data_IF_870882448461
#
_entry.id   IF_870882448461
#
_cell.length_a   1.000
_cell.length_b   1.000
_cell.length_c   1.000
_cell.angle_alpha   90.00
_cell.angle_beta   90.00
_cell.angle_gamma   90.00
#
_symmetry.space_group_name_H-M   'P 1'
#
loop_
_entity.id
_entity.type
_entity.pdbx_description
1 polymer ?
#
# COMPACT_ATOMS: atom_id res chain seq x y z
N UNK A 1 -41.58 9.42 20.64
CA UNK A 1 -41.37 10.43 20.07
C UNK A 1 -41.31 9.70 18.36
N UNK A 2 -42.61 9.68 17.63
CA UNK A 2 -43.13 9.17 16.41
C UNK A 2 -42.50 10.03 15.13
N UNK A 3 -41.74 9.29 14.97
CA UNK A 3 -41.03 9.35 13.27
C UNK A 3 -41.71 9.24 12.28
N UNK A 4 -42.43 10.09 11.34
CA UNK A 4 -43.09 9.87 10.36
C UNK A 4 -41.92 9.78 8.89
N UNK A 5 -42.45 9.21 8.04
CA UNK A 5 -41.41 9.08 7.00
C UNK A 5 -41.89 9.58 5.91
N UNK A 6 -41.12 10.61 5.25
CA UNK A 6 -41.22 11.35 3.88
C UNK A 6 -40.57 11.62 3.14
N UNK A 7 -40.13 11.77 2.04
CA UNK A 7 -39.60 11.75 1.39
C UNK A 7 -39.44 13.43 0.44
N UNK A 8 -38.08 13.65 -0.13
CA UNK A 8 -37.60 14.69 -0.47
C UNK A 8 -37.86 14.77 -2.00
N UNK A 9 -37.75 15.65 -2.88
CA UNK A 9 -37.66 15.87 -4.28
C UNK A 9 -35.82 16.24 -4.84
N UNK A 10 -35.48 16.52 -3.51
CA UNK A 10 -33.97 17.33 -3.69
C UNK A 10 -32.91 15.92 -3.52
N UNK A 11 -32.12 16.14 -4.71
CA UNK A 11 -31.07 15.29 -5.16
C UNK A 11 -30.21 15.77 -4.07
N UNK A 12 -29.50 14.37 -2.63
CA UNK A 12 -28.55 15.03 -1.91
C UNK A 12 -27.59 13.50 -2.21
N UNK A 13 -26.37 14.16 -1.90
CA UNK A 13 -25.30 13.07 -2.11
C UNK A 13 -24.42 12.85 -0.51
N UNK A 14 -24.43 12.05 0.31
CA UNK A 14 -23.50 11.98 1.27
C UNK A 14 -22.10 12.07 1.16
N UNK A 15 -21.29 11.88 -0.09
CA UNK A 15 -20.01 12.16 -0.09
C UNK A 15 -19.60 13.62 -0.79
N UNK A 16 -20.33 14.81 -0.36
CA UNK A 16 -19.78 15.51 -1.28
C UNK A 16 -18.24 16.33 -0.52
N UNK A 17 -17.86 15.91 0.65
CA UNK A 17 -16.52 16.17 0.67
C UNK A 17 -15.43 15.91 -0.35
N UNK A 18 -15.90 14.72 -0.96
CA UNK A 18 -14.51 14.32 -2.18
C UNK A 18 -14.13 15.22 -2.93
N UNK A 19 -14.99 16.46 -3.21
CA UNK A 19 -14.44 17.35 -3.72
C UNK A 19 -13.44 18.16 -3.09
N UNK A 20 -12.92 17.84 -2.07
CA UNK A 20 -11.31 18.18 -1.76
C UNK A 20 -10.89 17.28 -2.39
N UNK A 21 -10.99 16.00 -2.68
CA UNK A 21 -9.54 15.46 -3.71
C UNK A 21 -9.69 15.54 -4.69
N UNK A 22 -10.99 16.23 -5.60
CA UNK A 22 -11.14 16.35 -6.86
C UNK A 22 -10.16 17.63 -6.66
N UNK A 23 -10.50 18.87 -5.92
CA UNK A 23 -10.06 20.41 -6.00
C UNK A 23 -8.03 19.82 -6.13
N UNK A 24 -7.90 18.82 -5.07
CA UNK A 24 -6.13 18.78 -5.46
C UNK A 24 -5.73 18.06 -6.59
N UNK A 25 -6.96 16.82 -7.23
CA UNK A 25 -6.30 16.28 -8.23
C UNK A 25 -6.41 17.38 -9.64
N UNK A 26 -7.10 18.32 -9.94
CA UNK A 26 -7.11 19.42 -10.89
C UNK A 26 -5.76 20.27 -10.62
N UNK A 27 -5.44 20.79 -9.54
CA UNK A 27 -4.26 21.49 -9.11
C UNK A 27 -2.90 20.66 -9.19
N UNK A 28 -3.07 19.05 -8.93
CA UNK A 28 -1.99 18.43 -9.86
C UNK A 28 -1.82 18.18 -10.73
N UNK A 29 -2.55 18.51 -11.91
CA UNK A 29 -2.82 18.53 -13.25
C UNK A 29 -3.13 16.77 -13.43
N UNK A 30 -4.18 16.44 -12.89
CA UNK A 30 -4.08 14.71 -13.02
C UNK A 30 -4.74 14.14 -14.49
N UNK A 31 -5.84 15.00 -15.39
CA UNK A 31 -6.11 14.79 -16.14
C UNK A 31 -5.27 14.96 -17.27
N UNK A 32 -4.48 16.21 -17.02
CA UNK A 32 -3.26 16.31 -18.53
C UNK A 32 -2.52 14.90 -18.02
N UNK A 33 -1.72 14.44 -17.04
CA UNK A 33 -1.49 13.48 -16.82
C UNK A 33 -2.12 11.99 -17.83
N UNK A 34 -3.10 11.84 -17.29
CA UNK A 34 -3.75 11.01 -17.80
C UNK A 34 -4.24 10.84 -19.51
N UNK A 35 -4.25 11.84 -20.00
CA UNK A 35 -3.86 12.51 -21.60
C UNK A 35 -2.90 11.98 -22.13
N UNK A 36 -1.57 11.70 -21.21
CA UNK A 36 -0.19 11.18 -21.79
C UNK A 36 -0.21 9.29 -21.84
N UNK A 37 -1.11 9.39 -20.70
CA UNK A 37 -1.24 7.83 -20.98
C UNK A 37 -1.75 7.37 -22.45
N UNK A 38 -1.48 5.79 -22.48
CA UNK A 38 -1.51 4.77 -23.49
C UNK A 38 -3.01 4.13 -23.06
N UNK A 39 -4.14 4.38 -22.75
CA UNK A 39 -5.41 4.28 -22.32
C UNK A 39 -5.95 3.36 -23.12
N UNK A 40 -6.79 2.04 -22.92
CA UNK A 40 -7.30 1.49 -23.43
C UNK A 40 -8.70 2.37 -24.43
N UNK A 41 -8.66 2.74 -25.39
CA UNK A 41 -9.57 3.05 -26.22
C UNK A 41 -11.03 2.49 -25.95
N UNK A 42 -12.50 3.20 -25.87
CA UNK A 42 -13.45 2.69 -25.92
C UNK A 42 -14.14 2.08 -27.72
N UNK A 43 -14.69 1.02 -28.15
CA UNK A 43 -14.63 0.45 -29.64
C UNK A 43 -15.75 1.15 -30.06
N UNK A 44 -16.46 2.47 -29.46
CA UNK A 44 -17.80 3.19 -30.10
C UNK A 44 -17.81 4.44 -29.42
N UNK A 45 -18.75 5.47 -30.34
CA UNK A 45 -18.19 6.90 -29.80
C UNK A 45 -19.38 6.94 -28.34
N UNK A 46 -20.50 5.41 -28.07
CA UNK A 46 -21.20 6.12 -26.80
C UNK A 46 -20.41 5.50 -25.70
N UNK A 47 -19.00 5.01 -25.80
CA UNK A 47 -18.31 4.66 -24.95
C UNK A 47 -17.77 5.97 -23.79
N UNK A 48 -17.61 5.33 -22.95
CA UNK A 48 -16.92 6.22 -21.71
C UNK A 48 -15.43 7.15 -22.02
N UNK A 49 -15.53 7.87 -21.76
CA UNK A 49 -14.32 8.24 -21.50
C UNK A 49 -13.04 7.38 -20.79
N UNK A 50 -11.54 6.90 -20.99
CA UNK A 50 -11.10 5.99 -20.23
C UNK A 50 -10.76 6.75 -18.89
N UNK A 51 -10.32 7.78 -19.41
CA UNK A 51 -10.22 9.08 -17.75
C UNK A 51 -11.19 9.30 -16.55
N UNK A 52 -12.58 9.23 -17.37
CA UNK A 52 -13.38 9.38 -16.18
C UNK A 52 -13.57 8.14 -16.18
N UNK A 53 -13.12 6.69 -16.99
CA UNK A 53 -13.38 5.49 -15.89
C UNK A 53 -12.87 5.62 -14.75
N UNK A 54 -11.60 5.63 -14.81
CA UNK A 54 -10.79 6.09 -14.26
C UNK A 54 -10.59 6.46 -12.47
N UNK A 55 -10.91 7.83 -13.10
CA UNK A 55 -11.40 8.91 -11.75
C UNK A 55 -12.67 8.24 -11.30
N UNK A 56 -13.58 7.94 -11.62
CA UNK A 56 -14.54 7.31 -11.42
C UNK A 56 -14.86 6.16 -9.86
N UNK A 57 -13.55 5.20 -10.97
CA UNK A 57 -13.60 4.01 -9.92
C UNK A 57 -12.77 4.38 -9.32
N UNK A 58 -11.27 5.25 -8.94
CA UNK A 58 -11.23 5.91 -7.94
C UNK A 58 -12.07 6.10 -6.52
N UNK A 59 -13.32 7.04 -7.47
CA UNK A 59 -13.96 7.78 -6.59
C UNK A 59 -14.80 6.66 -5.72
N UNK A 60 -15.36 5.87 -6.59
CA UNK A 60 -15.96 4.61 -5.53
C UNK A 60 -15.58 3.96 -4.82
N UNK A 61 -14.04 3.89 -4.67
CA UNK A 61 -13.07 3.49 -4.14
C UNK A 61 -12.94 4.51 -2.55
N UNK A 62 -12.75 5.45 -2.75
CA UNK A 62 -12.74 6.49 -1.51
C UNK A 62 -14.24 6.29 -0.88
N UNK A 63 -15.29 6.48 -1.93
CA UNK A 63 -16.28 5.96 -1.01
C UNK A 63 -17.21 4.73 -0.23
N UNK A 64 -16.09 3.80 -0.53
CA UNK A 64 -16.10 2.59 0.08
C UNK A 64 -15.83 1.87 -0.83
N UNK A 65 -16.29 1.91 -2.21
CA UNK A 65 -16.19 0.43 -3.18
C UNK A 65 -14.86 -0.42 -2.49
N UNK A 66 -15.53 -1.65 -2.24
CA UNK A 66 -13.97 -2.53 -2.32
C UNK A 66 -14.66 -3.93 -3.17
N UNK A 67 -15.02 -3.88 -4.20
CA UNK A 67 -15.67 -4.19 -5.26
C UNK A 67 -16.67 -3.98 -6.49
N UNK A 68 -16.42 -4.42 -7.43
CA UNK A 68 -17.05 -3.51 -8.97
C UNK A 68 -18.06 -3.45 -8.85
N UNK A 69 -19.23 -4.55 -7.69
CA UNK A 69 -20.81 -4.17 -7.70
C UNK A 69 -20.80 -3.09 -7.08
N UNK A 70 -19.62 -3.07 -6.00
CA UNK A 70 -20.29 -1.94 -4.81
C UNK A 70 -20.34 -0.48 -5.48
N UNK A 71 -19.57 -0.18 -6.79
CA UNK A 71 -20.01 0.88 -7.69
C UNK A 71 -20.89 1.61 -8.60
N UNK A 72 -21.90 -0.07 -8.23
CA UNK A 72 -23.10 0.65 -8.52
C UNK A 72 -23.82 1.29 -7.55
N UNK A 73 -23.40 1.45 -6.35
CA UNK A 73 -24.24 2.51 -5.10
C UNK A 73 -23.59 4.22 -5.25
N UNK A 74 -22.63 4.45 -5.87
CA UNK A 74 -22.11 5.41 -6.15
C UNK A 74 -22.53 6.17 -7.99
N UNK A 75 -22.72 4.93 -8.76
CA UNK A 75 -23.72 5.21 -9.93
C UNK A 75 -24.83 6.20 -10.08
N UNK A 76 -25.58 5.91 -8.93
CA UNK A 76 -27.07 6.58 -8.85
C UNK A 76 -27.03 8.22 -8.26
N UNK A 77 -25.71 8.14 -7.83
CA UNK A 77 -25.63 9.76 -6.93
C UNK A 77 -25.23 10.79 -7.99
N UNK A 78 -26.61 11.41 -8.37
CA UNK A 78 -26.11 12.24 -9.34
C UNK A 78 -25.45 13.60 -8.82
N UNK A 79 -25.62 13.95 -7.72
CA UNK A 79 -24.98 15.20 -6.94
C UNK A 79 -23.23 14.81 -7.56
N UNK A 80 -22.99 13.80 -6.60
CA UNK A 80 -21.45 13.39 -6.88
C UNK A 80 -21.36 13.55 -8.23
N UNK A 81 -21.75 13.04 -9.11
CA UNK A 81 -21.46 13.06 -10.66
C UNK A 81 -21.46 14.13 -11.15
N UNK A 82 -22.07 15.42 -10.37
CA UNK A 82 -22.33 16.88 -11.14
C UNK A 82 -20.82 17.47 -10.16
N UNK A 83 -20.47 17.16 -9.06
CA UNK A 83 -19.20 17.26 -8.09
C UNK A 83 -18.50 17.23 -8.72
N UNK A 84 -18.39 16.02 -9.08
CA UNK A 84 -17.03 15.72 -10.09
C UNK A 84 -16.83 15.89 -11.27
N UNK A 85 -18.14 16.16 -12.34
CA UNK A 85 -18.27 16.77 -13.72
C UNK A 85 -17.92 15.71 -14.86
N UNK A 86 -18.30 14.21 -14.15
CA UNK A 86 -19.08 13.27 -14.95
C UNK A 86 -19.78 13.48 -15.53
N UNK A 87 -20.07 13.18 -17.42
CA UNK A 87 -20.81 13.34 -18.39
C UNK A 87 -22.37 12.36 -17.42
N UNK A 88 -21.63 11.44 -17.45
CA UNK A 88 -22.57 9.91 -17.39
C UNK A 88 -22.23 9.26 -16.49
N UNK A 89 -22.35 8.11 -15.11
CA UNK A 89 -21.93 7.21 -14.60
C UNK A 89 -21.94 5.77 -14.77
N UNK A 90 -20.57 5.32 -14.91
CA UNK A 90 -20.64 4.34 -15.32
C UNK A 90 -20.50 3.04 -14.16
N UNK A 91 -21.50 1.40 -14.66
CA UNK A 91 -21.70 0.82 -13.84
C UNK A 91 -20.54 -0.71 -13.62
N UNK A 92 -20.78 -1.27 -13.18
CA UNK A 92 -19.68 -1.90 -12.54
C UNK A 92 -19.25 -2.78 -13.62
N UNK A 93 -20.15 -3.21 -14.78
CA UNK A 93 -19.61 -4.31 -15.81
C UNK A 93 -18.73 -2.93 -16.83
N UNK A 94 -19.61 -1.67 -17.40
CA UNK A 94 -18.33 -0.72 -17.98
C UNK A 94 -16.43 -0.95 -17.40
N UNK A 95 -16.42 -0.78 -16.29
CA UNK A 95 -15.03 -1.10 -15.42
C UNK A 95 -14.16 -2.47 -15.90
N UNK A 96 -15.50 -3.46 -15.27
CA UNK A 96 -14.51 -4.63 -16.38
C UNK A 96 -14.41 -4.55 -17.63
N UNK A 97 -15.12 -4.28 -18.40
CA UNK A 97 -14.59 -4.11 -20.17
C UNK A 97 -14.09 -3.29 -19.81
N UNK A 98 -13.48 -2.41 -19.34
CA UNK A 98 -12.32 -1.47 -19.94
C UNK A 98 -11.09 -2.13 -19.32
N UNK A 99 -11.05 -2.72 -18.00
CA UNK A 99 -9.88 -3.23 -17.50
C UNK A 99 -9.49 -4.52 -18.33
N UNK A 100 -10.94 -5.29 -18.77
CA UNK A 100 -9.99 -6.67 -19.97
C UNK A 100 -9.38 -6.26 -21.00
N UNK A 101 -9.49 -5.08 -21.22
CA UNK A 101 -8.11 -4.69 -22.69
C UNK A 101 -7.13 -4.67 -21.86
N UNK A 102 -6.79 -4.03 -20.86
CA UNK A 102 -4.99 -4.27 -20.76
C UNK A 102 -4.27 -5.81 -20.85
N UNK A 103 -3.22 -5.45 -21.13
CA UNK A 103 -2.15 -6.54 -21.30
C UNK A 103 -0.87 -6.16 -20.48
N UNK A 104 -0.39 -7.18 -20.53
CA UNK A 104 0.99 -7.02 -19.43
C UNK A 104 1.81 -5.43 -20.09
N UNK A 105 2.20 -5.54 -21.69
CA UNK A 105 2.63 -4.35 -22.26
C UNK A 105 2.01 -2.93 -21.52
N UNK A 106 0.91 -3.16 -22.17
CA UNK A 106 0.10 -1.67 -21.69
C UNK A 106 -0.47 -1.50 -20.21
N UNK A 107 -0.16 -2.18 -19.29
CA UNK A 107 -0.23 -2.09 -17.63
C UNK A 107 1.29 -1.76 -17.50
N UNK A 108 2.64 -2.28 -18.72
CA UNK A 108 3.98 -1.54 -17.55
C UNK A 108 4.06 0.08 -18.24
N UNK A 109 3.13 0.07 -19.54
CA UNK A 109 3.61 1.68 -20.21
C UNK A 109 3.15 2.03 -19.24
N UNK A 110 1.45 1.71 -18.85
CA UNK A 110 0.77 3.15 -18.61
C UNK A 110 1.48 3.25 -16.68
N UNK A 111 1.96 1.94 -16.20
CA UNK A 111 1.95 2.33 -14.50
C UNK A 111 3.47 3.01 -14.42
N UNK A 112 4.43 2.63 -15.07
CA UNK A 112 6.05 3.27 -15.15
C UNK A 112 6.08 4.77 -15.55
N UNK A 113 4.95 4.91 -16.32
CA UNK A 113 5.07 6.45 -17.25
C UNK A 113 4.03 7.65 -15.70
N UNK A 114 3.22 7.08 -15.13
CA UNK A 114 2.03 7.37 -14.37
C UNK A 114 2.98 7.67 -13.05
N UNK A 115 3.75 6.38 -12.20
CA UNK A 115 4.78 6.72 -11.37
C UNK A 115 5.89 7.33 -11.66
N UNK A 116 6.33 7.34 -12.69
CA UNK A 116 7.21 8.32 -12.63
C UNK A 116 6.93 9.77 -12.77
N UNK A 117 5.93 10.12 -13.47
CA UNK A 117 5.84 11.51 -13.00
C UNK A 117 5.06 11.86 -11.33
N UNK A 118 4.55 11.10 -11.18
CA UNK A 118 4.02 11.09 -9.54
C UNK A 118 4.82 11.35 -8.52
N UNK A 119 6.08 10.20 -8.57
CA UNK A 119 6.81 10.49 -7.56
C UNK A 119 7.90 11.50 -8.31
N UNK A 120 8.80 11.89 -9.66
CA UNK A 120 9.16 13.39 -9.98
C UNK A 120 9.05 14.69 -9.21
N UNK A 121 7.55 14.55 -9.16
CA UNK A 121 7.19 15.81 -8.39
C UNK A 121 6.95 16.00 -6.57
N UNK A 122 7.64 15.02 -6.42
CA UNK A 122 7.75 14.44 -4.65
C UNK A 122 9.23 14.80 -4.53
N UNK A 123 9.30 15.55 -3.28
CA UNK A 123 10.97 16.08 -2.90
C UNK A 123 11.13 14.52 -2.18
N UNK A 124 11.73 13.85 -2.21
CA UNK A 124 12.55 13.21 -1.23
C UNK A 124 13.83 12.54 -2.57
N UNK A 125 14.51 11.79 -1.08
CA UNK A 125 15.69 10.71 -2.08
C UNK A 125 16.59 10.20 -1.10
N UNK A 126 17.01 8.94 -1.38
CA UNK A 126 17.91 8.11 -0.01
C UNK A 126 16.53 7.57 1.21
N UNK A 127 15.63 7.15 0.37
CA UNK A 127 14.17 6.81 1.08
C UNK A 127 14.50 5.45 1.59
N UNK A 128 13.66 5.06 2.98
CA UNK A 128 13.40 3.57 3.03
C UNK A 128 12.44 2.83 2.19
N UNK A 129 13.14 2.15 1.96
CA UNK A 129 11.81 0.74 0.80
C UNK A 129 11.34 -0.48 1.59
N UNK A 130 10.31 -0.77 2.00
CA UNK A 130 9.82 -1.44 2.84
C UNK A 130 9.10 -2.56 1.77
N UNK A 131 9.93 -3.68 1.60
CA UNK A 131 9.01 -4.68 0.43
C UNK A 131 8.29 -5.88 1.54
N UNK A 132 7.24 -6.17 0.65
CA UNK A 132 6.39 -7.63 1.46
C UNK A 132 5.36 -8.08 0.61
N UNK A 133 5.34 -9.13 0.30
CA UNK A 133 4.06 -10.33 -0.11
C UNK A 133 3.19 -10.35 0.83
N UNK A 134 2.11 -10.75 -0.14
CA UNK A 134 0.58 -10.69 0.49
C UNK A 134 -0.26 -11.93 -0.37
N UNK A 135 -1.25 -12.38 0.50
CA UNK A 135 -2.26 -13.76 0.06
C UNK A 135 -3.12 -12.98 -0.01
N UNK A 136 -4.16 -13.00 -1.53
CA UNK A 136 -4.94 -12.64 -1.96
C UNK A 136 -5.61 -13.88 -2.44
N UNK A 137 -6.57 -14.26 -0.90
CA UNK A 137 -7.22 -15.47 -1.56
C UNK A 137 -8.34 -15.43 -2.61
N UNK A 138 -8.35 -16.32 -3.64
CA UNK A 138 -9.33 -16.15 -4.32
C UNK A 138 -10.57 -17.49 -4.77
N UNK A 139 -11.62 -17.34 -4.88
CA UNK A 139 -12.82 -18.16 -4.80
C UNK A 139 -13.22 -18.92 -6.24
N UNK A 140 -12.84 -17.93 -6.93
CA UNK A 140 -13.14 -18.21 -8.30
C UNK A 140 -11.96 -18.71 -9.30
N UNK A 141 -12.22 -18.77 -10.69
CA UNK A 141 -10.88 -19.48 -11.71
C UNK A 141 -10.02 -18.19 -12.42
N UNK A 142 -10.00 -17.48 -11.37
CA UNK A 142 -8.83 -15.85 -11.94
C UNK A 142 -7.83 -16.88 -12.52
N UNK A 143 -7.03 -16.35 -13.03
CA UNK A 143 -5.92 -16.26 -14.42
C UNK A 143 -4.69 -16.32 -13.28
N UNK A 144 -4.13 -17.11 -13.08
CA UNK A 144 -2.53 -17.16 -12.33
C UNK A 144 -2.95 -17.22 -11.01
N UNK A 145 -4.50 -17.47 -10.34
CA UNK A 145 -4.60 -18.17 -8.63
C UNK A 145 -4.43 -19.42 -8.94
N UNK A 146 -3.50 -19.50 -7.62
CA UNK A 146 -3.19 -21.10 -7.67
C UNK A 146 -2.82 -21.61 -6.42
N UNK A 147 -3.02 -22.87 -5.81
CA UNK A 147 -2.45 -23.05 -4.46
C UNK A 147 -1.16 -23.08 -4.11
N UNK A 148 -0.99 -22.46 -3.14
CA UNK A 148 0.34 -22.00 -2.47
C UNK A 148 0.22 -21.88 -0.80
N UNK A 149 1.82 -21.38 -0.24
CA UNK A 149 1.28 -20.65 1.01
C UNK A 149 0.26 -19.80 1.60
N UNK A 150 -0.69 -20.07 1.77
CA UNK A 150 -1.79 -19.60 2.82
C UNK A 150 -2.46 -19.91 3.91
N UNK A 151 -1.35 -19.80 4.89
CA UNK A 151 -2.09 -20.11 6.51
C UNK A 151 -3.53 -19.51 7.14
N UNK A 152 -3.99 -18.47 6.65
CA UNK A 152 -5.57 -18.42 6.84
C UNK A 152 -6.71 -19.24 6.06
N UNK A 153 -6.52 -19.52 5.12
CA UNK A 153 -7.13 -20.64 4.06
C UNK A 153 -6.16 -21.49 3.19
N UNK A 154 -5.76 -22.39 4.24
CA UNK A 154 -5.06 -23.62 3.65
C UNK A 154 -5.84 -24.05 2.08
N UNK A 155 -5.65 -24.86 1.69
CA UNK A 155 -5.36 -25.07 0.25
C UNK A 155 -6.74 -24.13 -0.78
N UNK A 156 -7.18 -23.05 -0.42
CA UNK A 156 -7.67 -22.29 -0.97
C UNK A 156 -6.89 -21.54 -2.22
N UNK A 157 -7.45 -21.14 -3.60
CA UNK A 157 -6.23 -20.45 -4.33
C UNK A 157 -5.92 -19.27 -3.99
N UNK A 158 -5.05 -18.43 -4.81
CA UNK A 158 -4.59 -17.68 -4.18
C UNK A 158 -4.10 -16.41 -5.48
N UNK A 159 -3.49 -15.43 -5.37
CA UNK A 159 -2.66 -14.44 -5.67
C UNK A 159 -1.55 -14.16 -4.54
N UNK A 160 -0.46 -13.97 -4.98
CA UNK A 160 0.82 -13.80 -4.00
C UNK A 160 1.53 -12.29 -4.71
N UNK A 161 0.84 -10.97 -4.23
CA UNK A 161 1.66 -9.90 -4.78
C UNK A 161 2.63 -9.93 -4.31
N UNK A 162 3.78 -9.01 -4.84
CA UNK A 162 4.93 -8.38 -3.99
C UNK A 162 4.21 -6.70 -4.27
N UNK A 163 4.45 -6.04 -2.98
CA UNK A 163 3.90 -4.79 -2.84
C UNK A 163 5.44 -3.93 -1.96
N UNK A 164 6.05 -2.72 -2.41
CA UNK A 164 6.64 -1.90 -1.81
C UNK A 164 6.18 -0.46 -1.39
N UNK A 165 6.68 -0.32 -0.35
CA UNK A 165 6.39 0.84 0.26
C UNK A 165 7.70 2.05 0.24
N UNK A 166 7.07 3.20 0.41
CA UNK A 166 8.28 4.40 0.21
C UNK A 166 7.85 4.63 2.02
N UNK A 167 8.61 4.42 3.49
CA UNK A 167 8.31 4.35 4.51
C UNK A 167 7.81 6.36 4.60
N UNK A 168 9.15 6.87 4.15
CA UNK A 168 8.84 8.41 4.26
C UNK A 168 7.77 9.35 4.25
N UNK A 169 7.23 8.74 2.66
CA UNK A 169 5.99 9.35 2.47
C UNK A 169 4.85 8.66 2.47
N UNK A 170 5.01 7.48 2.88
CA UNK A 170 3.92 6.41 3.67
C UNK A 170 3.04 6.02 1.80
N UNK A 171 3.73 5.96 0.87
CA UNK A 171 2.85 5.72 -0.18
C UNK A 171 3.67 4.45 -1.27
N UNK A 172 2.51 3.95 -1.84
CA UNK A 172 2.76 2.26 -2.81
C UNK A 172 4.10 2.48 -3.84
N UNK A 173 5.18 2.30 -3.72
CA UNK A 173 6.32 2.60 -4.83
C UNK A 173 5.80 1.91 -6.10
N UNK A 174 5.73 0.59 -5.79
CA UNK A 174 5.80 -0.44 -6.60
C UNK A 174 4.45 -1.54 -6.30
N UNK A 175 4.08 -2.24 -7.30
CA UNK A 175 2.46 -3.46 -7.09
C UNK A 175 3.29 -4.01 -8.32
N UNK A 176 3.86 -5.71 -8.01
CA UNK A 176 3.55 -6.23 -8.78
C UNK A 176 2.29 -7.80 -8.78
N UNK A 177 1.42 -8.00 -9.59
CA UNK A 177 0.41 -9.20 -9.07
C UNK A 177 1.38 -10.21 -9.52
N UNK A 178 0.87 -11.62 -8.47
CA UNK A 178 2.03 -12.77 -8.98
C UNK A 178 1.17 -14.09 -8.84
N UNK A 179 1.35 -15.06 -9.18
CA UNK A 179 0.82 -16.35 -8.97
C UNK A 179 0.86 -16.92 -7.41
N UNK A 180 -0.26 -17.36 -7.11
CA UNK A 180 -0.57 -17.99 -5.94
C UNK A 180 0.80 -19.04 -4.90
N UNK A 181 1.15 -19.73 -6.13
CA UNK A 181 2.57 -20.35 -5.72
C UNK A 181 4.00 -20.02 -5.83
N UNK A 182 3.77 -19.12 -5.73
CA UNK A 182 5.37 -17.78 -6.27
C UNK A 182 5.69 -17.18 -4.90
N UNK A 183 6.89 -17.87 -4.42
CA UNK A 183 7.82 -17.59 -3.27
C UNK A 183 8.30 -16.09 -2.91
N UNK A 184 8.52 -15.51 -2.28
CA UNK A 184 8.18 -14.17 -2.09
C UNK A 184 9.48 -13.42 -2.57
N UNK A 185 10.71 -14.55 -2.23
CA UNK A 185 12.04 -13.91 -2.66
C UNK A 185 12.34 -14.02 -4.68
N UNK A 186 11.45 -15.09 -4.88
CA UNK A 186 11.01 -15.46 -6.86
C UNK A 186 10.80 -14.09 -7.35
N UNK A 187 11.73 -13.27 -8.11
CA UNK A 187 12.42 -12.12 -9.35
C UNK A 187 12.27 -10.95 -8.13
N UNK A 188 13.22 -10.65 -7.19
CA UNK A 188 12.96 -9.52 -5.88
C UNK A 188 13.51 -8.43 -6.81
N UNK A 189 14.77 -8.98 -7.64
CA UNK A 189 16.21 -8.29 -8.40
C UNK A 189 14.93 -7.46 -9.50
N UNK A 190 14.40 -7.66 -10.23
CA UNK A 190 13.48 -7.50 -11.26
C UNK A 190 12.72 -6.62 -10.33
N UNK A 191 11.88 -6.60 -9.17
CA UNK A 191 10.48 -5.91 -8.65
C UNK A 191 11.39 -4.63 -8.09
N UNK A 192 13.05 -4.85 -7.88
CA UNK A 192 13.25 -3.80 -7.30
C UNK A 192 13.53 -3.00 -8.27
N UNK A 193 14.45 -3.20 -9.39
CA UNK A 193 14.80 -2.51 -10.43
C UNK A 193 14.09 -1.62 -11.16
N UNK A 194 12.11 -2.53 -11.07
CA UNK A 194 11.39 -1.78 -11.83
C UNK A 194 10.84 -0.71 -10.93
N UNK A 195 11.27 -1.10 -9.62
CA UNK A 195 10.69 0.26 -8.56
C UNK A 195 11.73 1.21 -8.96
N UNK A 196 12.82 0.93 -8.88
CA UNK A 196 13.70 1.77 -8.72
C UNK A 196 13.37 2.84 -10.49
N UNK A 197 13.50 1.92 -11.21
CA UNK A 197 12.85 2.50 -12.81
C UNK A 197 11.40 3.80 -12.18
N UNK A 198 10.48 3.54 -11.97
CA UNK A 198 9.26 3.66 -11.22
C UNK A 198 9.27 5.34 -10.75
N UNK A 199 10.53 4.87 -9.87
CA UNK A 199 10.92 6.40 -9.16
C UNK A 199 11.75 7.12 -9.74
N UNK A 200 12.05 7.13 -10.84
CA UNK A 200 13.50 7.94 -11.84
C UNK A 200 14.55 7.91 -11.05
N UNK A 201 15.12 6.72 -10.75
CA UNK A 201 16.51 6.45 -10.41
C UNK A 201 17.27 7.13 -9.05
N UNK A 202 16.04 7.51 -8.25
CA UNK A 202 15.73 8.16 -6.59
C UNK A 202 16.63 6.61 -5.80
N UNK A 203 17.11 7.10 -4.80
CA UNK A 203 18.35 6.28 -4.41
C UNK A 203 17.48 5.63 -3.07
N UNK A 204 17.76 4.13 -2.93
CA UNK A 204 17.36 3.74 -1.66
C UNK A 204 18.37 3.63 -0.81
N UNK A 205 18.19 4.33 0.22
CA UNK A 205 19.11 4.44 1.18
C UNK A 205 18.89 2.92 2.14
N UNK A 206 17.52 2.51 2.46
CA UNK A 206 17.72 1.68 3.47
C UNK A 206 16.52 0.65 2.68
N UNK A 207 16.84 -0.63 1.97
CA UNK A 207 15.86 -2.02 1.68
C UNK A 207 15.23 -2.54 2.93
N UNK A 208 14.58 -2.75 3.80
CA UNK A 208 14.09 -3.88 4.45
C UNK A 208 12.90 -4.52 4.16
N UNK A 209 13.18 -6.11 4.36
CA UNK A 209 12.51 -7.23 4.28
C UNK A 209 12.30 -8.45 5.33
N UNK A 210 11.37 -9.13 4.47
CA UNK A 210 11.07 -10.11 5.69
C UNK A 210 11.72 -10.84 5.67
N UNK A 211 11.80 -12.17 6.37
CA UNK A 211 12.35 -13.64 6.17
C UNK A 211 12.34 -14.17 4.88
N UNK A 212 10.96 -13.67 4.12
CA UNK A 212 10.67 -13.82 2.91
C UNK A 212 12.04 -13.91 2.02
N UNK A 213 12.47 -12.73 2.22
CA UNK A 213 13.91 -12.42 1.26
C UNK A 213 14.96 -12.86 1.47
N UNK A 214 15.18 -13.65 2.59
CA UNK A 214 16.48 -13.80 3.10
C UNK A 214 17.23 -15.00 2.21
N UNK A 215 18.19 -14.78 1.45
CA UNK A 215 19.14 -15.37 0.66
C UNK A 215 19.95 -14.58 -0.16
N UNK A 216 21.07 -15.99 -0.45
CA UNK A 216 22.88 -15.30 -1.19
C UNK A 216 22.17 -14.36 -2.09
N UNK A 217 21.47 -14.62 -2.91
CA UNK A 217 21.04 -13.78 -4.65
C UNK A 217 20.86 -12.57 -4.19
N UNK A 218 20.01 -12.26 -3.00
CA UNK A 218 19.09 -11.32 -2.58
C UNK A 218 20.03 -10.20 -1.98
N UNK A 219 21.04 -10.81 -1.16
CA UNK A 219 22.16 -9.88 -0.53
C UNK A 219 22.87 -9.20 -1.44
N UNK A 220 23.58 -10.11 -2.60
CA UNK A 220 24.57 -10.19 -3.35
C UNK A 220 23.76 -8.70 -4.31
N UNK A 221 22.39 -9.12 -4.84
CA UNK A 221 21.81 -7.80 -5.42
C UNK A 221 21.74 -6.56 -4.81
N UNK A 222 21.62 -6.20 -3.78
CA UNK A 222 21.50 -5.23 -2.92
C UNK A 222 22.89 -4.76 -2.41
N UNK A 223 23.60 -5.34 -2.45
CA UNK A 223 25.31 -5.07 -2.34
C UNK A 223 25.99 -4.62 -3.19
N UNK A 224 25.30 -5.06 -4.61
CA UNK A 224 26.00 -4.66 -5.27
C UNK A 224 25.59 -3.58 -6.23
N UNK A 225 24.35 -3.14 -6.37
CA UNK A 225 23.35 -2.33 -6.57
C UNK A 225 23.83 -0.99 -6.57
N UNK A 226 24.24 0.14 -7.28
CA UNK A 226 24.41 1.24 -7.41
C UNK A 226 23.57 2.34 -6.38
N UNK A 227 22.19 1.89 -6.73
CA UNK A 227 21.38 3.00 -6.18
C UNK A 227 20.67 2.45 -4.52
N UNK A 228 21.17 1.04 -4.37
CA UNK A 228 20.65 0.70 -3.02
C UNK A 228 22.27 1.19 -2.22
N UNK A 229 21.98 1.57 -0.77
CA UNK A 229 22.64 1.99 0.08
C UNK A 229 22.90 1.27 1.08
N UNK A 230 22.13 0.54 1.76
CA UNK A 230 21.60 -0.84 2.80
C UNK A 230 20.82 -1.52 2.94
N UNK A 231 20.79 -2.46 3.42
CA UNK A 231 19.82 -3.00 3.68
C UNK A 231 19.36 -3.60 4.97
N UNK A 232 18.30 -4.61 5.54
CA UNK A 232 18.36 -5.07 6.67
C UNK A 232 17.36 -5.92 6.56
N UNK A 233 17.39 -7.06 6.75
CA UNK A 233 16.38 -8.03 6.49
C UNK A 233 16.58 -9.52 7.23
N UNK A 234 15.29 -9.76 7.97
CA UNK A 234 15.10 -10.65 9.00
C UNK A 234 15.90 -12.20 8.63
N UNK A 235 16.51 -12.31 9.56
CA UNK A 235 16.80 -13.64 9.13
C UNK A 235 15.96 -15.12 9.53
N UNK A 236 16.38 -16.18 8.86
CA UNK A 236 15.86 -17.42 8.63
C UNK A 236 16.16 -17.95 9.94
N UNK A 237 15.87 -18.28 10.84
CA UNK A 237 16.64 -18.92 12.18
C UNK A 237 16.94 -20.62 12.02
N UNK A 238 17.28 -20.77 10.67
CA UNK A 238 18.01 -22.55 10.40
C UNK A 238 19.02 -22.82 11.68
N UNK A 239 19.13 -23.93 12.17
CA UNK A 239 20.05 -24.49 12.97
C UNK A 239 21.45 -23.73 12.71
N UNK A 240 22.53 -23.61 11.91
CA UNK A 240 23.27 -22.64 11.90
C UNK A 240 23.07 -21.59 12.84
N UNK A 241 22.20 -20.28 12.72
CA UNK A 241 21.94 -19.34 13.51
C UNK A 241 21.54 -19.86 14.49
N UNK A 242 20.78 -20.55 15.23
CA UNK A 242 19.78 -21.07 16.39
C UNK A 242 21.66 -21.17 16.64
N UNK A 243 22.69 -21.99 16.41
CA UNK A 243 23.53 -22.66 16.94
C UNK A 243 24.43 -21.19 17.29
N UNK A 244 24.64 -19.97 16.64
CA UNK A 244 25.29 -18.91 16.98
C UNK A 244 24.31 -18.45 18.15
N UNK A 245 23.19 -18.06 18.20
CA UNK A 245 23.02 -17.94 19.60
C UNK A 245 22.78 -18.02 20.33
N UNK A 246 23.17 -19.75 20.60
CA UNK A 246 23.32 -20.59 21.64
C UNK A 246 24.39 -20.43 22.05
N UNK A 247 25.48 -20.39 21.23
CA UNK A 247 26.69 -19.84 21.64
C UNK A 247 27.69 -18.64 21.81
N UNK A 248 26.51 -18.05 21.78
CA UNK A 248 26.87 -16.31 21.84
C UNK A 248 26.63 -15.84 23.34
N UNK A 249 27.78 -15.49 24.16
CA UNK A 249 27.64 -15.36 25.65
C UNK A 249 27.76 -13.47 26.08
N UNK A 250 28.26 -12.68 24.88
CA UNK A 250 28.02 -11.46 25.59
C UNK A 250 27.01 -10.47 24.86
N UNK A 251 25.89 -10.55 25.77
CA UNK A 251 24.56 -9.71 25.42
C UNK A 251 24.96 -8.32 26.23
N UNK A 252 24.52 -7.55 25.20
CA UNK A 252 24.53 -6.50 25.50
C UNK A 252 23.02 -6.12 26.28
N UNK A 253 23.10 -5.61 27.62
CA UNK A 253 21.46 -4.77 28.01
C UNK A 253 21.23 -3.80 27.89
N UNK A 254 19.96 -3.99 26.98
CA UNK A 254 19.45 -2.32 26.79
C UNK A 254 18.44 -1.44 27.37
N UNK A 255 17.88 -2.18 27.86
CA UNK A 255 16.50 -2.62 29.06
C UNK A 255 15.93 -3.66 29.56
N UNK A 256 14.89 -3.15 30.41
CA UNK A 256 14.28 -4.72 31.03
C UNK A 256 13.84 -5.55 29.94
N UNK A 257 14.56 -6.79 30.10
CA UNK A 257 14.19 -7.73 29.77
C UNK A 257 14.44 -7.40 27.87
N UNK A 258 15.37 -6.31 27.37
CA UNK A 258 15.60 -6.64 26.13
C UNK A 258 16.85 -6.51 26.12
N UNK A 259 17.92 -7.80 25.07
CA UNK A 259 19.16 -7.51 25.43
C UNK A 259 19.92 -7.84 23.87
N UNK A 260 20.98 -7.21 23.25
CA UNK A 260 21.09 -7.29 21.86
C UNK A 260 22.80 -7.90 21.98
N UNK A 261 22.91 -8.33 20.73
CA UNK A 261 24.55 -9.04 20.45
C UNK A 261 24.33 -8.62 18.29
N UNK A 262 25.81 -8.90 18.60
CA UNK A 262 26.53 -9.28 17.31
C UNK A 262 27.25 -9.99 17.17
N UNK A 263 27.58 -10.65 15.84
CA UNK A 263 28.27 -11.27 15.33
C UNK A 263 28.64 -11.25 13.71
N UNK A 264 29.52 -12.00 12.78
CA UNK A 264 29.59 -12.68 11.48
C UNK A 264 28.70 -13.54 11.69
N UNK A 265 28.38 -13.48 10.21
CA UNK A 265 27.92 -14.88 9.94
C UNK A 265 28.13 -15.02 8.33
N UNK A 266 28.59 -16.50 8.15
CA UNK A 266 28.49 -17.13 6.72
C UNK A 266 28.12 -18.47 6.64
N UNK A 267 27.00 -18.11 5.84
CA UNK A 267 26.00 -19.21 5.24
C UNK A 267 27.12 -20.50 4.86
N UNK A 268 26.85 -21.56 4.69
CA UNK A 268 28.18 -22.09 3.68
C UNK A 268 27.86 -22.44 1.73
N UNK A 269 26.56 -21.63 1.84
CA UNK A 269 26.32 -21.21 0.61
C UNK A 269 26.70 -19.81 0.13
N UNK A 270 27.80 -18.84 1.06
CA UNK A 270 27.24 -17.79 0.76
C UNK A 270 29.03 -17.58 0.20
N UNK A 271 29.69 -16.93 -0.53
CA UNK A 271 30.85 -16.43 -0.73
C UNK A 271 31.72 -15.63 0.51
N UNK A 272 30.83 -14.71 1.46
CA UNK A 272 31.60 -13.79 2.16
C UNK A 272 30.48 -13.69 3.56
N UNK A 273 31.02 -13.60 4.63
CA UNK A 273 30.21 -13.04 5.73
C UNK A 273 29.48 -12.50 5.35
N UNK A 274 28.60 -12.37 6.75
CA UNK A 274 27.91 -10.99 6.61
C UNK A 274 27.35 -10.58 8.12
N UNK A 275 27.29 -9.63 8.24
CA UNK A 275 26.80 -8.76 10.08
C UNK A 275 25.40 -9.57 10.21
N UNK A 276 25.54 -10.08 11.29
CA UNK A 276 24.55 -10.99 12.19
C UNK A 276 24.06 -9.77 13.13
N UNK A 277 23.09 -9.57 13.73
CA UNK A 277 22.52 -8.89 14.60
C UNK A 277 21.65 -9.74 15.37
N UNK A 278 21.40 -9.75 16.47
CA UNK A 278 20.68 -10.70 17.61
C UNK A 278 19.87 -9.90 18.47
N UNK A 279 18.75 -9.77 18.48
CA UNK A 279 18.02 -9.59 19.65
C UNK A 279 17.27 -10.67 20.74
N UNK A 280 16.90 -10.40 21.93
CA UNK A 280 16.91 -11.03 22.48
C UNK A 280 15.66 -10.09 23.65
N UNK A 281 14.25 -10.90 23.88
CA UNK A 281 13.04 -9.72 24.72
C UNK A 281 12.82 -11.62 25.61
N UNK A 282 12.96 -10.86 26.71
CA UNK A 282 12.01 -11.65 27.43
C UNK A 282 10.62 -11.75 27.55
N UNK A 283 10.11 -13.22 27.57
CA UNK A 283 8.58 -13.41 27.48
C UNK A 283 8.46 -13.68 28.79
N UNK A 284 7.35 -12.89 29.64
CA UNK A 284 6.59 -13.52 30.87
C UNK A 284 5.34 -14.00 30.38
N UNK A 285 4.68 -13.80 29.23
CA UNK A 285 3.47 -14.29 28.82
C UNK A 285 3.58 -14.56 27.65
N UNK A 286 3.56 -15.94 26.81
CA UNK A 286 3.34 -16.69 25.44
C UNK A 286 1.68 -16.43 25.20
N UNK A 287 0.99 -15.53 24.40
CA UNK A 287 -0.04 -15.19 24.01
C UNK A 287 0.01 -16.87 23.14
N UNK A 288 -1.35 -16.73 23.31
CA UNK A 288 -1.29 -18.56 22.18
C UNK A 288 -1.44 -17.65 20.58
N UNK A 289 -0.15 -18.49 20.19
CA UNK A 289 0.36 -18.36 18.98
C UNK A 289 -0.45 -19.24 18.41
N UNK A 290 -1.26 -18.61 17.28
CA UNK A 290 -1.57 -19.73 15.96
C UNK A 290 -0.75 -19.71 15.10
N UNK A 291 0.27 -20.67 15.46
CA UNK A 291 1.43 -20.99 14.97
C UNK A 291 2.26 -21.88 14.88
N UNK A 292 2.94 -22.80 14.74
CA UNK A 292 4.00 -23.48 15.20
C UNK A 292 4.94 -23.09 15.51
N UNK A 293 5.04 -22.54 16.51
CA UNK A 293 6.49 -21.92 17.64
C UNK A 293 7.20 -23.18 17.50
N UNK A 294 7.70 -23.19 16.48
CA UNK A 294 9.06 -24.22 16.84
C UNK A 294 9.80 -23.86 17.74
N UNK A 295 9.66 -24.75 18.82
CA UNK A 295 10.85 -24.31 20.08
C UNK A 295 12.06 -23.98 19.70
N UNK A 296 12.67 -23.39 19.75
CA UNK A 296 14.24 -23.08 19.05
C UNK A 296 15.10 -24.04 20.28
N UNK A 297 14.69 -24.57 21.09
CA UNK A 297 15.82 -25.11 21.97
C UNK A 297 14.77 -26.12 23.21
N UNK A 298 14.59 -27.12 22.63
CA UNK A 298 13.84 -28.59 23.43
C UNK A 298 13.96 -28.55 24.67
N UNK A 299 15.36 -28.42 24.56
CA UNK A 299 16.25 -28.99 26.31
C UNK A 299 16.70 -27.99 26.67
N UNK A 300 16.96 -27.04 27.02
CA UNK A 300 17.44 -25.95 27.61
C UNK A 300 16.85 -24.90 28.22
N UNK A 301 15.89 -24.69 29.18
CA UNK A 301 14.90 -23.93 30.35
C UNK A 301 15.66 -22.42 30.01
N UNK A 302 16.73 -22.27 29.92
CA UNK A 302 16.72 -20.69 30.00
C UNK A 302 16.43 -20.02 28.53
N UNK A 303 16.92 -20.73 27.13
CA UNK A 303 16.41 -20.18 25.92
C UNK A 303 14.83 -20.02 25.71
N UNK A 304 14.19 -20.90 26.71
CA UNK A 304 12.73 -20.84 26.52
C UNK A 304 12.08 -19.33 27.02
N UNK A 305 12.47 -19.37 27.55
CA UNK A 305 11.77 -17.12 28.65
C UNK A 305 12.33 -16.43 27.36
N UNK A 306 13.15 -16.28 26.35
CA UNK A 306 13.23 -15.18 25.14
C UNK A 306 12.73 -15.99 24.16
N UNK A 307 12.16 -15.03 23.45
CA UNK A 307 12.44 -14.37 21.98
C UNK A 307 13.26 -13.67 21.27
N UNK A 308 13.26 -14.59 20.04
CA UNK A 308 14.88 -14.24 19.03
C UNK A 308 14.32 -13.59 17.89
N UNK A 309 15.20 -12.08 17.89
CA UNK A 309 14.78 -11.58 16.30
C UNK A 309 16.27 -11.47 15.66
N UNK A 310 16.62 -12.18 14.63
CA UNK A 310 17.74 -12.01 14.19
C UNK A 310 17.74 -11.22 12.67
N UNK A 311 18.71 -10.35 12.55
CA UNK A 311 19.20 -9.64 11.17
C UNK A 311 20.32 -9.87 10.25
N UNK A 312 20.51 -9.88 9.33
CA UNK A 312 21.44 -9.56 8.52
C UNK A 312 21.66 -8.08 7.65
N UNK A 313 22.44 -7.52 7.51
CA UNK A 313 22.05 -6.68 7.40
C UNK A 313 24.09 -5.80 6.95
N UNK A 314 24.01 -5.15 6.14
CA UNK A 314 25.33 -3.95 5.80
C UNK A 314 25.11 -2.79 6.25
N UNK A 315 24.29 -2.16 7.25
CA UNK A 315 24.13 -1.19 8.28
C UNK A 315 25.59 -1.11 9.49
N UNK A 316 25.88 0.05 9.33
CA UNK A 316 27.18 -0.16 10.53
C UNK A 316 26.38 0.24 11.68
N UNK A 317 25.33 0.99 12.25
CA UNK A 317 24.71 1.46 13.09
C UNK A 317 24.53 0.10 14.36
N UNK A 318 24.96 0.79 15.58
CA UNK A 318 24.47 -0.06 16.94
C UNK A 318 23.57 -1.38 16.74
N UNK A 319 23.56 -2.11 17.09
CA UNK A 319 22.30 -3.42 17.07
C UNK A 319 21.25 -3.27 17.53
N UNK A 320 21.06 -1.91 18.37
CA UNK A 320 20.11 -1.61 18.75
C UNK A 320 19.38 -0.71 17.84
N UNK A 321 19.68 0.45 16.97
CA UNK A 321 19.36 1.01 15.98
C UNK A 321 19.28 0.33 15.06
N UNK A 322 19.88 -0.80 14.48
CA UNK A 322 19.52 -1.91 13.51
C UNK A 322 18.55 -2.34 13.91
N UNK A 323 17.73 -2.33 14.96
CA UNK A 323 16.24 -3.36 15.56
C UNK A 323 15.26 -2.48 15.45
N UNK A 324 15.64 -0.93 15.92
CA UNK A 324 14.49 0.09 16.02
C UNK A 324 14.33 0.29 14.92
N UNK A 325 15.51 1.03 13.49
CA UNK A 325 14.75 0.64 12.06
C UNK A 325 14.25 -0.18 11.74
N UNK A 326 14.58 -1.49 12.03
CA UNK A 326 13.49 -2.56 11.01
C UNK A 326 11.87 -2.77 12.11
N UNK A 327 12.05 -2.34 12.78
CA UNK A 327 10.86 -2.23 13.87
C UNK A 327 9.44 -1.66 13.28
N UNK A 328 9.92 -0.71 12.70
CA UNK A 328 9.38 0.58 11.90
C UNK A 328 8.69 -0.17 11.01
N UNK A 329 9.33 -1.15 10.43
CA UNK A 329 8.86 -2.13 9.12
C UNK A 329 6.96 -2.78 9.48
N UNK A 330 6.66 -2.63 11.25
CA UNK A 330 5.17 -2.71 11.16
C UNK A 330 4.82 -2.06 10.41
N UNK A 331 4.58 -0.92 9.55
CA UNK A 331 3.98 0.34 9.40
C UNK A 331 3.77 -0.11 8.11
N UNK A 332 4.39 -1.26 7.25
CA UNK A 332 4.39 -2.03 6.10
C UNK A 332 3.05 -3.02 6.13
N UNK A 333 2.95 -3.68 6.83
CA UNK A 333 2.10 -4.45 7.23
C UNK A 333 0.62 -3.81 7.87
N UNK A 334 0.47 -2.29 8.31
CA UNK A 334 -0.82 -1.96 8.72
C UNK A 334 -1.24 -1.32 7.51
N UNK A 335 -0.05 -0.90 6.43
CA UNK A 335 -0.70 -0.02 5.23
C UNK A 335 -1.08 -0.96 4.13
N UNK A 336 -1.05 -2.88 4.37
CA UNK A 336 -1.51 -3.61 3.43
C UNK A 336 -2.70 -3.97 4.25
N UNK A 337 -2.71 -3.87 5.69
CA UNK A 337 -4.13 -4.41 6.20
C UNK A 337 -5.22 -3.10 5.84
N UNK A 338 -4.75 -1.75 5.59
CA UNK A 338 -5.54 -0.63 4.94
C UNK A 338 -5.72 -1.00 3.51
N UNK A 339 -4.95 -1.46 2.90
CA UNK A 339 -5.19 -1.52 1.32
C UNK A 339 -6.09 -2.51 0.94
N UNK A 340 -6.15 -4.06 1.93
CA UNK A 340 -7.47 -4.73 2.08
C UNK A 340 -8.39 -4.63 2.46
N UNK A 341 -8.38 -4.01 3.84
CA UNK A 341 -9.84 -3.70 4.09
C UNK A 341 -10.33 -2.27 3.58
N UNK A 342 -9.47 -1.48 3.76
CA UNK A 342 -10.55 0.12 3.38
C UNK A 342 -10.30 0.15 1.83
N UNK A 343 -9.50 0.29 1.02
CA UNK A 343 -9.37 -0.26 -0.56
C UNK A 343 -9.53 -1.05 -0.90
N UNK A 344 -10.28 -2.09 -0.40
CA UNK A 344 -10.49 -3.37 -1.53
C UNK A 344 -9.45 -4.15 -2.36
N UNK A 345 -8.07 -3.78 -1.90
CA UNK A 345 -7.17 -4.29 -2.79
C UNK A 345 -7.54 -5.91 -2.75
N UNK A 346 -7.37 -6.80 -1.96
CA UNK A 346 -7.91 -8.17 -2.45
C UNK A 346 -9.14 -8.67 -2.77
N UNK A 347 -10.22 -7.80 -3.41
CA UNK A 347 -10.91 -8.23 -4.03
C UNK A 347 -11.59 -7.80 -5.45
N UNK A 348 -11.26 -6.58 -5.94
CA UNK A 348 -11.35 -6.31 -7.07
C UNK A 348 -10.27 -7.04 -8.16
N UNK A 349 -11.23 -8.19 -8.41
CA UNK A 349 -10.44 -9.18 -9.47
C UNK A 349 -11.47 -9.71 -10.65
N UNK A 350 -10.77 -9.60 -11.89
CA UNK A 350 -11.17 -10.10 -12.56
C UNK A 350 -10.93 -11.68 -13.54
N UNK A 351 -11.25 -12.32 -14.37
CA UNK A 351 -10.79 -13.52 -15.02
C UNK A 351 -9.30 -13.15 -15.31
N UNK A 352 -9.02 -12.25 -16.69
CA UNK A 352 -7.61 -12.01 -16.64
C UNK A 352 -6.98 -11.71 -15.97
N UNK A 353 -5.22 -12.16 -15.54
CA UNK A 353 -4.30 -11.57 -14.71
C UNK A 353 -3.93 -10.34 -15.14
N UNK A 354 -3.95 -10.12 -16.34
CA UNK A 354 -3.73 -8.35 -16.40
C UNK A 354 -4.66 -7.42 -15.88
N UNK A 355 -6.04 -7.72 -16.26
CA UNK A 355 -7.14 -7.11 -16.39
C UNK A 355 -6.88 -6.75 -14.45
N UNK A 356 -6.69 -7.77 -13.85
CA UNK A 356 -6.99 -7.74 -12.37
C UNK A 356 -5.87 -6.69 -12.06
N UNK A 357 -4.53 -7.31 -12.28
CA UNK A 357 -3.42 -6.25 -11.67
C UNK A 357 -3.62 -4.75 -12.24
N UNK A 358 -4.37 -4.25 -13.69
CA UNK A 358 -4.59 -2.70 -13.98
C UNK A 358 -5.60 -2.31 -12.47
N UNK A 359 -6.68 -3.11 -12.42
CA UNK A 359 -7.57 -2.23 -11.62
C UNK A 359 -6.71 -1.79 -10.06
N UNK A 360 -5.85 -3.65 -9.92
CA UNK A 360 -4.95 -3.04 -8.87
C UNK A 360 -4.42 -1.97 -8.45
N UNK A 361 -3.67 -1.67 -9.57
CA UNK A 361 -2.62 -0.91 -9.75
C UNK A 361 -3.56 0.54 -9.55
N UNK A 362 -4.58 0.67 -10.00
CA UNK A 362 -5.43 1.41 -9.84
C UNK A 362 -6.11 2.36 -8.36
N UNK A 363 -5.71 0.95 -7.12
CA UNK A 363 -6.36 1.00 -6.14
C UNK A 363 -5.17 1.53 -5.57
N UNK A 364 -4.02 0.99 -5.99
CA UNK A 364 -2.80 1.61 -5.53
C UNK A 364 -2.61 2.57 -5.49
N UNK A 365 -2.59 3.30 -6.70
CA UNK A 365 -2.81 4.95 -7.35
C UNK A 365 -3.64 5.78 -6.12
N UNK A 366 -5.31 5.36 -6.13
CA UNK A 366 -5.85 6.18 -5.16
C UNK A 366 -5.82 5.84 -3.69
N UNK A 367 -4.30 5.14 -3.34
CA UNK A 367 -3.81 5.01 -1.86
C UNK A 367 -3.55 5.80 -1.72
N UNK A 368 -1.91 5.85 -2.87
CA UNK A 368 -0.99 6.92 -2.76
C UNK A 368 -1.59 8.45 -2.85
N UNK A 369 -2.95 8.86 -3.46
CA UNK A 369 -3.42 9.99 -3.49
C UNK A 369 -4.52 10.69 -2.28
N UNK A 370 -4.64 9.62 -1.07
CA UNK A 370 -5.02 9.38 0.16
C UNK A 370 -4.20 9.71 0.70
N UNK A 371 -2.65 9.26 0.64
CA UNK A 371 -1.71 9.63 1.44
C UNK A 371 -1.08 10.63 1.15
N UNK A 372 -1.10 11.31 -0.38
CA UNK A 372 -0.42 12.52 -0.49
C UNK A 372 -1.83 13.74 0.13
N UNK A 373 -2.99 13.62 0.01
CA UNK A 373 -3.97 14.46 0.69
C UNK A 373 -3.91 14.34 2.09
N UNK A 374 -3.52 13.81 3.09
CA UNK A 374 -3.38 13.44 4.33
C UNK A 374 -2.01 14.53 4.42
N UNK A 375 -1.15 14.63 3.53
CA UNK A 375 0.13 15.06 4.29
C UNK A 375 -0.11 16.50 3.85
N UNK A 376 -0.51 16.58 2.42
CA UNK A 376 -0.61 18.12 1.83
C UNK A 376 -1.78 18.93 2.28
N UNK A 377 -3.15 18.24 2.04
CA UNK A 377 -4.20 18.97 2.23
C UNK A 377 -4.59 19.09 4.10
N UNK A 378 -4.49 17.62 4.22
CA UNK A 378 -5.11 17.71 5.66
C UNK A 378 -4.18 18.62 6.99
N UNK A 379 -2.67 17.98 6.19
CA UNK A 379 -1.73 18.68 6.99
C UNK A 379 -1.17 17.92 8.18
N UNK A 380 -1.90 16.45 8.61
CA UNK A 380 -2.03 15.82 9.88
C UNK A 380 -0.70 15.10 10.09
N UNK A 381 0.07 15.53 11.31
CA UNK A 381 0.72 14.34 12.05
C UNK A 381 0.23 12.89 12.18
N UNK A 382 -0.71 12.35 12.71
CA UNK A 382 -1.29 11.42 12.67
C UNK A 382 -2.10 10.65 11.56
N UNK A 383 -1.94 9.54 11.43
CA UNK A 383 -2.04 8.62 10.26
C UNK A 383 -3.27 8.20 10.30
N UNK A 384 -4.19 8.79 10.45
CA UNK A 384 -5.77 8.57 10.08
C UNK A 384 -6.20 7.70 8.72
N UNK A 385 -6.43 6.36 8.90
CA UNK A 385 -7.00 5.45 8.13
C UNK A 385 -8.20 5.52 7.56
N UNK A 386 -8.20 5.18 5.71
CA UNK A 386 -8.97 5.54 4.67
C UNK A 386 -10.36 5.59 5.76
N UNK A 387 -10.88 4.41 6.52
CA UNK A 387 -12.24 4.54 7.02
C UNK A 387 -12.48 5.51 7.96
N UNK A 388 -11.59 5.94 9.00
CA UNK A 388 -11.49 7.22 10.03
C UNK A 388 -11.87 8.14 8.45
N UNK A 389 -11.28 8.89 7.86
CA UNK A 389 -11.34 9.86 6.58
C UNK A 389 -12.62 9.84 6.06
N UNK A 390 -13.48 8.82 5.94
CA UNK A 390 -14.87 8.62 5.37
C UNK A 390 -15.32 9.08 5.98
N UNK A 391 -15.42 9.16 7.33
CA UNK A 391 -16.26 9.93 8.29
C UNK A 391 -15.89 11.43 8.50
N UNK A 392 -14.56 11.33 8.85
CA UNK A 392 -14.82 12.85 9.29
C UNK A 392 -14.67 14.11 8.12
N UNK A 393 -14.34 13.34 6.92
CA UNK A 393 -13.78 14.59 5.86
C UNK A 393 -14.64 14.04 4.14
N UNK A 394 -14.54 13.10 4.07
CA UNK A 394 -16.00 12.64 2.72
C UNK A 394 -17.07 12.51 3.12
N UNK A 395 -18.01 11.62 4.07
CA UNK A 395 -18.62 11.70 5.09
C UNK A 395 -19.82 12.67 4.71
N UNK A 396 -20.23 14.31 4.24
CA UNK A 396 -20.98 15.53 4.69
C UNK A 396 -21.93 14.70 3.41
N UNK A 397 -23.11 15.47 4.17
CA UNK A 397 -24.15 15.54 3.23
C UNK A 397 -24.32 17.09 2.12
N UNK A 398 -24.42 16.80 0.85
CA UNK A 398 -25.07 18.13 0.47
C UNK A 398 -25.73 18.01 -0.75
N UNK A 399 -25.84 19.22 -1.31
CA UNK A 399 -26.56 18.97 -2.51
C UNK A 399 -26.58 20.21 -3.76
N UNK A 400 -26.30 20.54 -4.51
CA UNK A 400 -25.90 21.31 -5.79
C UNK A 400 -27.09 22.34 -6.30
N UNK A 401 -26.86 23.75 -5.99
CA UNK A 401 -28.00 24.56 -6.47
C UNK A 401 -27.59 25.09 -7.69
N UNK A 402 -28.43 25.83 -8.76
CA UNK A 402 -28.05 26.85 -9.65
C UNK A 402 -28.22 27.97 -8.93
N UNK A 403 -27.08 28.88 -9.00
CA UNK A 403 -27.48 30.50 -8.90
C UNK A 403 -27.44 30.99 -9.99
N UNK A 404 -28.11 31.61 -11.22
CA UNK A 404 -27.61 32.36 -12.22
C UNK A 404 -26.37 30.92 -13.23
N UNK A 405 -25.75 31.32 -13.72
CA UNK A 405 -24.91 30.51 -14.46
C UNK A 405 -23.90 29.61 -13.86
N UNK A 406 -23.46 29.75 -12.49
CA UNK A 406 -22.93 29.20 -11.25
C UNK A 406 -23.52 28.27 -10.75
N UNK A 407 -22.71 27.30 -10.66
CA UNK A 407 -23.25 25.51 -9.72
C UNK A 407 -22.68 25.89 -8.50
N UNK A 408 -23.42 26.19 -7.28
CA UNK A 408 -23.32 26.22 -5.77
C UNK A 408 -23.65 25.01 -5.24
N UNK A 409 -21.98 24.41 -4.48
CA UNK A 409 -22.30 23.23 -3.69
C UNK A 409 -22.59 23.95 -2.04
N UNK A 410 -23.82 22.92 -1.84
CA UNK A 410 -24.07 23.44 -0.05
C UNK A 410 -24.22 22.21 0.46
N UNK A 411 -23.57 22.70 1.68
CA UNK A 411 -22.66 21.59 2.64
C UNK A 411 -23.30 21.62 4.12
N UNK A 412 -24.21 20.08 4.47
CA UNK A 412 -24.40 19.94 6.00
C UNK A 412 -23.74 19.68 6.49
N UNK A 413 -22.94 20.84 7.30
CA UNK A 413 -21.64 21.01 7.92
C UNK A 413 -22.49 21.44 9.46
N UNK A 414 -21.90 21.01 10.60
CA UNK A 414 -21.92 21.65 11.78
C UNK A 414 -21.07 22.67 11.92
N UNK A 415 -21.71 24.29 12.41
CA UNK A 415 -21.14 25.58 12.38
C UNK A 415 -19.67 25.46 13.01
N UNK A 416 -19.41 25.04 14.05
CA UNK A 416 -18.13 24.80 14.71
C UNK A 416 -16.94 24.31 13.44
N UNK A 417 -17.33 23.49 12.45
CA UNK A 417 -16.41 22.57 11.24
C UNK A 417 -16.31 23.05 9.99
N UNK A 418 -17.49 24.39 10.33
CA UNK A 418 -16.89 25.06 8.70
C UNK A 418 -15.80 25.59 8.10
N UNK A 419 -15.40 26.31 9.53
CA UNK A 419 -13.89 26.94 9.49
C UNK A 419 -12.99 26.29 8.45
N UNK A 420 -12.99 25.42 9.39
CA UNK A 420 -12.02 23.91 9.40
C UNK A 420 -12.02 23.27 7.76
N UNK A 421 -13.32 23.35 7.64
CA UNK A 421 -13.39 22.29 5.95
C UNK A 421 -12.89 23.79 5.08
N UNK A 422 -13.67 25.12 5.60
CA UNK A 422 -12.47 26.24 4.11
C UNK A 422 -11.45 26.08 4.34
N UNK A 423 -10.98 25.91 5.38
CA UNK A 423 -9.13 26.51 5.26
C UNK A 423 -8.74 24.64 4.27
N UNK A 424 -9.35 23.83 4.21
CA UNK A 424 -9.12 22.84 3.34
C UNK A 424 -9.45 22.80 1.72
N UNK A 425 -10.54 22.98 1.88
CA UNK A 425 -10.95 23.93 0.70
C UNK A 425 -10.11 25.38 -0.26
N UNK A 426 -9.76 26.27 0.67
CA UNK A 426 -8.55 27.01 0.33
C UNK A 426 -7.42 26.83 0.15
N UNK A 427 -6.48 25.06 0.67
CA UNK A 427 -5.67 25.03 -0.04
C UNK A 427 -5.23 24.82 -0.89
N UNK A 428 -3.58 25.41 -1.03
CA UNK A 428 -3.30 25.15 -2.33
C UNK A 428 -2.22 24.62 -2.54
N UNK A 429 -1.48 24.33 -1.51
CA UNK A 429 -0.46 23.16 -1.66
C UNK A 429 -0.37 21.82 -2.39
N UNK A 430 0.18 21.64 -3.39
CA UNK A 430 -0.10 20.12 -4.62
C UNK A 430 0.92 18.79 -4.07
N UNK A 431 2.39 18.65 -4.11
CA UNK A 431 3.16 18.10 -3.68
C UNK A 431 3.87 17.98 -3.15
N UNK A 432 3.81 19.01 -2.10
CA UNK A 432 5.02 20.13 -0.95
C UNK A 432 4.52 19.02 0.71
N UNK A 433 4.92 17.71 0.52
CA UNK A 433 5.18 16.76 1.49
C UNK A 433 6.29 16.99 2.18
N UNK A 434 5.96 17.10 3.94
CA UNK A 434 6.94 17.05 4.50
C UNK A 434 7.76 15.59 4.75
N UNK A 435 9.10 15.55 4.46
CA UNK A 435 9.88 14.38 5.10
C UNK A 435 10.46 15.28 6.09
N UNK A 436 9.73 14.92 7.44
CA UNK A 436 10.75 15.32 8.68
C UNK A 436 11.91 14.03 8.57
#
# INVERSE_FOLDING_TARGET
>A
MDLKLSFTDKEVTPWSGTVLLKKMLDRMGFDVQLDKLPLPIQGSNRGYDPKQLIKQFMTSVWCGANKFEHCEITRHDEVLRQCWGFKRMAGSKSFQRFFNKHTTALNHDIFTSFYQWFFSNLQFDNYTLDVDSSIFTRYGNQQGSKKGYNPQKPGRKSHHPLIAFIEETRMVANFWLRSGNTHASNNIQGFVCDTIDKLNGKKIGLFRGDSGFYGKEVFEFLEDHPLVSNYIIAARQYQPIQQKIAGHTLWTKVTRGIEVAETTYQSPLWDKERRLVMVRQLVTERPNATGKSLRLFEEQGIYNRYRYSCFITDVTLPPLQVWNLYKQRANCENRIKELKYDFGSDNFNLKSFDATEAALNWVMIAYNLISLFRQVVLNTKVENRMKTLRYQVFAIGGYVVKNGNQRLLKLSLAMKRREWFTGLWNCNKTFEISTN
#
